data_IF_823127039646
#
_entry.id   IF_823127039646
#
_cell.length_a   1.000
_cell.length_b   1.000
_cell.length_c   1.000
_cell.angle_alpha   90.00
_cell.angle_beta   90.00
_cell.angle_gamma   90.00
#
_symmetry.space_group_name_H-M   'P 1'
#
loop_
_entity.id
_entity.type
_entity.pdbx_description
1 polymer ?
#
# COMPACT_ATOMS: atom_id res chain seq x y z
N UNK A 1 -3.89 3.82 -24.22
CA UNK A 1 -2.43 5.08 -23.97
C UNK A 1 -2.38 5.60 -22.77
N UNK A 2 -3.05 6.80 -22.11
CA UNK A 2 -3.14 7.25 -21.49
C UNK A 2 -2.75 6.34 -19.75
N UNK A 3 -3.27 5.45 -19.40
CA UNK A 3 -2.54 4.55 -18.87
C UNK A 3 -0.74 3.86 -18.80
N UNK A 4 -0.42 4.23 -20.15
CA UNK A 4 1.25 3.21 -20.12
C UNK A 4 1.70 4.60 -20.14
N UNK A 5 0.97 5.38 -20.69
CA UNK A 5 1.97 7.15 -20.43
C UNK A 5 2.06 7.47 -18.59
N UNK A 6 1.28 7.41 -17.57
CA UNK A 6 1.37 7.74 -16.42
C UNK A 6 2.25 6.52 -16.26
N UNK A 7 2.55 5.34 -16.35
CA UNK A 7 3.18 4.00 -15.90
C UNK A 7 4.89 4.90 -16.01
N UNK A 8 4.90 5.05 -17.38
CA UNK A 8 6.04 5.85 -18.20
C UNK A 8 6.90 6.74 -17.31
N UNK A 9 6.01 7.57 -17.16
CA UNK A 9 6.29 8.90 -16.26
C UNK A 9 6.28 8.51 -15.06
N UNK A 10 5.71 7.87 -14.25
CA UNK A 10 5.73 7.42 -12.98
C UNK A 10 7.50 6.75 -12.60
N UNK A 11 7.84 5.52 -13.66
CA UNK A 11 9.04 4.78 -13.51
C UNK A 11 9.93 5.46 -13.99
N UNK A 12 10.12 6.92 -14.44
CA UNK A 12 10.85 8.11 -14.74
C UNK A 12 10.97 9.07 -13.99
N UNK A 13 9.85 8.93 -12.74
CA UNK A 13 9.75 10.62 -11.58
C UNK A 13 10.29 9.26 -10.51
N UNK A 14 11.24 10.35 -10.25
CA UNK A 14 12.35 9.96 -9.07
C UNK A 14 11.48 9.18 -7.65
N UNK A 15 10.40 9.52 -7.82
CA UNK A 15 9.24 9.37 -6.40
C UNK A 15 9.13 7.64 -6.50
N UNK A 16 8.56 7.25 -7.95
CA UNK A 16 8.07 5.76 -7.85
C UNK A 16 9.82 5.08 -7.83
N UNK A 17 10.90 5.47 -8.09
CA UNK A 17 11.75 4.56 -8.07
C UNK A 17 12.10 4.80 -6.04
N UNK A 18 11.85 5.94 -6.02
CA UNK A 18 12.39 5.73 -4.36
C UNK A 18 11.16 4.91 -3.35
N UNK A 19 9.90 4.94 -3.52
CA UNK A 19 9.40 4.05 -3.35
C UNK A 19 9.93 2.72 -3.74
N UNK A 20 9.74 2.08 -4.53
CA UNK A 20 10.55 0.95 -5.02
C UNK A 20 11.60 0.09 -4.12
N UNK A 21 12.58 1.66 -4.14
CA UNK A 21 14.13 1.45 -3.19
C UNK A 21 13.62 1.41 -1.82
N UNK A 22 12.54 2.16 -1.10
CA UNK A 22 12.40 2.00 0.06
C UNK A 22 12.07 0.84 0.39
N UNK A 23 11.18 -0.01 -0.28
CA UNK A 23 10.45 -1.14 0.06
C UNK A 23 11.37 -2.17 -0.17
N UNK A 24 12.15 -2.48 -1.06
CA UNK A 24 13.39 -2.97 -1.44
C UNK A 24 14.53 -3.01 -0.33
N UNK A 25 14.56 -1.81 0.20
CA UNK A 25 16.17 -2.09 1.44
C UNK A 25 14.97 -2.65 2.47
N UNK A 26 13.74 -2.08 3.07
CA UNK A 26 13.41 -2.77 3.76
C UNK A 26 12.77 -4.09 4.00
N UNK A 27 12.41 -4.87 2.67
CA UNK A 27 12.62 -5.77 2.87
C UNK A 27 13.94 -6.99 2.95
N UNK A 28 14.63 -6.25 2.23
CA UNK A 28 16.06 -6.68 2.26
C UNK A 28 17.08 -7.12 3.63
N UNK A 29 16.86 -5.66 4.16
CA UNK A 29 17.51 -5.36 5.43
C UNK A 29 16.57 -5.89 6.57
N UNK A 30 15.27 -6.42 6.32
CA UNK A 30 14.40 -7.46 7.31
C UNK A 30 15.27 -8.97 7.37
N UNK A 31 15.27 -9.59 6.39
CA UNK A 31 15.79 -11.05 5.16
C UNK A 31 17.77 -10.82 6.02
N UNK A 32 17.97 -9.82 6.33
CA UNK A 32 19.45 -10.19 6.49
C UNK A 32 19.38 -10.02 8.31
N UNK A 33 18.71 -9.41 8.67
CA UNK A 33 18.21 -8.73 9.99
C UNK A 33 18.08 -10.36 10.70
N UNK A 34 17.03 -10.70 10.54
CA UNK A 34 16.09 -11.94 11.12
C UNK A 34 16.93 -13.57 9.88
N UNK A 35 16.85 -14.55 10.88
CA UNK A 35 17.72 -15.78 10.69
C UNK A 35 16.66 -16.67 10.43
N UNK A 36 15.06 -16.50 10.90
CA UNK A 36 13.95 -16.92 10.61
C UNK A 36 12.92 -16.37 9.49
N UNK A 37 12.62 -16.95 8.35
CA UNK A 37 12.05 -16.44 7.48
C UNK A 37 10.60 -16.32 8.00
N UNK A 38 9.87 -17.35 8.23
CA UNK A 38 8.62 -16.86 8.93
C UNK A 38 8.31 -15.58 9.58
N UNK A 39 9.58 -14.96 10.77
CA UNK A 39 9.53 -13.97 11.54
C UNK A 39 9.84 -12.55 10.30
N UNK A 40 10.29 -12.96 9.27
CA UNK A 40 10.34 -12.13 8.45
C UNK A 40 9.56 -11.58 7.85
N UNK A 41 8.52 -12.95 7.35
CA UNK A 41 7.20 -12.26 6.56
C UNK A 41 6.04 -12.10 7.81
N UNK A 42 5.72 -11.95 9.23
CA UNK A 42 5.33 -11.45 9.90
C UNK A 42 5.84 -9.72 10.24
N UNK A 43 6.64 -9.50 10.31
CA UNK A 43 7.38 -8.22 10.37
C UNK A 43 7.00 -7.37 9.27
N UNK A 44 7.05 -8.00 7.61
CA UNK A 44 6.58 -7.58 7.01
C UNK A 44 5.32 -6.90 6.30
N UNK A 45 4.63 -7.79 7.00
CA UNK A 45 3.15 -7.25 6.70
C UNK A 45 2.62 -6.37 7.76
N UNK A 46 3.25 -6.19 9.16
CA UNK A 46 3.18 -5.31 9.96
C UNK A 46 3.66 -3.83 9.48
N UNK A 47 4.92 -3.83 8.34
CA UNK A 47 5.68 -2.41 7.88
C UNK A 47 4.39 -2.20 6.74
N UNK A 48 4.18 -3.51 5.98
CA UNK A 48 3.45 -3.17 4.85
C UNK A 48 2.34 -2.62 5.19
N UNK A 49 1.09 -3.35 6.26
CA UNK A 49 -0.12 -2.56 6.93
C UNK A 49 0.30 -0.94 6.91
N UNK A 50 0.56 -0.76 7.77
CA UNK A 50 0.88 0.60 7.93
C UNK A 50 1.28 1.60 7.06
N UNK A 51 2.47 1.05 6.16
CA UNK A 51 3.00 2.21 5.21
C UNK A 51 2.35 2.56 4.36
N UNK A 52 1.67 1.02 3.55
CA UNK A 52 0.84 1.38 2.19
C UNK A 52 -0.17 2.37 2.19
N UNK A 53 -1.07 1.87 3.43
CA UNK A 53 -2.04 3.07 3.31
C UNK A 53 -1.90 4.47 3.31
N UNK A 54 -0.28 5.04 4.09
CA UNK A 54 0.31 6.18 4.14
C UNK A 54 0.59 6.65 2.72
N UNK A 55 1.88 5.86 2.30
CA UNK A 55 2.29 6.23 1.11
C UNK A 55 1.27 6.41 0.09
N UNK A 56 -0.13 5.68 -0.09
CA UNK A 56 -1.08 5.37 -1.30
C UNK A 56 -1.33 6.84 -0.49
N UNK A 57 -2.17 7.37 0.37
CA UNK A 57 -2.72 8.12 0.77
C UNK A 57 -1.98 9.87 0.25
N UNK A 58 -0.93 9.87 0.67
CA UNK A 58 0.09 10.95 0.35
C UNK A 58 0.39 10.82 -1.45
N UNK A 59 0.80 10.26 -2.01
CA UNK A 59 1.07 10.17 -3.30
C UNK A 59 -0.38 10.32 -4.20
N UNK A 60 -1.52 9.66 -3.87
CA UNK A 60 -2.36 9.84 -4.82
C UNK A 60 -3.27 11.44 -4.49
N UNK A 61 -2.80 11.90 -3.43
CA UNK A 61 -3.71 13.23 -2.74
C UNK A 61 -2.23 14.52 -3.57
N UNK A 62 -1.03 14.33 -3.70
CA UNK A 62 -0.18 15.00 -4.11
C UNK A 62 -0.22 15.09 -5.46
N UNK A 63 -0.58 13.99 -6.09
CA UNK A 63 -0.46 13.43 -7.62
C UNK A 63 -1.72 14.23 -8.53
N UNK A 64 -2.68 14.11 -7.77
CA UNK A 64 -4.03 14.29 -8.16
C UNK A 64 -3.69 15.97 -8.07
N UNK A 65 -3.83 16.78 -6.75
CA UNK A 65 -3.39 18.16 -7.21
C UNK A 65 -2.20 18.66 -7.81
N UNK A 66 -0.83 18.14 -8.24
CA UNK A 66 -0.31 18.36 -9.59
C UNK A 66 -0.54 18.18 -10.64
N UNK A 67 -1.24 17.42 -10.90
CA UNK A 67 -2.17 16.93 -12.22
C UNK A 67 -3.51 18.16 -12.33
N UNK A 68 -3.96 18.63 -11.55
CA UNK A 68 -4.99 19.59 -11.74
C UNK A 68 -4.76 20.31 -13.19
N UNK A 69 -3.75 21.06 -13.37
CA UNK A 69 -3.63 22.38 -14.58
C UNK A 69 -3.74 21.30 -15.98
N UNK A 70 -3.11 20.10 -15.83
CA UNK A 70 -2.96 18.95 -17.08
C UNK A 70 -4.51 18.70 -17.54
N UNK A 71 -5.25 18.30 -16.30
CA UNK A 71 -6.90 17.80 -16.32
C UNK A 71 -7.51 19.19 -16.76
N UNK A 72 -7.10 19.98 -16.68
CA UNK A 72 -7.88 21.37 -17.16
C UNK A 72 -7.71 21.79 -18.71
N UNK A 73 -6.75 21.19 -18.84
CA UNK A 73 -5.96 21.80 -20.38
C UNK A 73 -6.40 20.33 -21.36
N UNK A 74 -6.38 19.08 -20.58
CA UNK A 74 -7.03 17.65 -21.31
C UNK A 74 -8.57 17.85 -21.65
N UNK A 75 -9.15 19.00 -21.07
CA UNK A 75 -10.99 18.83 -20.59
C UNK A 75 -11.49 19.90 -21.78
N UNK A 76 -10.40 20.58 -22.26
CA UNK A 76 -10.75 21.67 -23.96
C UNK A 76 -10.96 20.64 -24.51
N UNK A 77 -10.14 19.46 -24.75
CA UNK A 77 -10.69 18.26 -25.76
C UNK A 77 -11.79 17.89 -25.46
N UNK A 78 -12.18 17.51 -26.96
CA UNK A 78 -13.71 16.36 -26.87
C UNK A 78 -13.30 14.78 -26.22
N UNK A 79 -12.95 15.11 -24.63
CA UNK A 79 -12.36 13.73 -24.33
C UNK A 79 -13.61 13.92 -22.48
N UNK A 80 -14.28 12.66 -22.27
CA UNK A 80 -14.68 12.39 -21.52
C UNK A 80 -13.74 12.33 -20.08
N UNK A 81 -14.46 13.73 -18.67
CA UNK A 81 -13.74 13.85 -17.82
C UNK A 81 -13.48 12.66 -16.78
N UNK A 82 -14.21 11.25 -17.00
CA UNK A 82 -14.33 9.95 -16.77
C UNK A 82 -13.37 9.32 -17.23
N UNK A 83 -13.00 9.23 -18.53
CA UNK A 83 -11.89 8.56 -19.12
C UNK A 83 -11.01 9.06 -18.59
N UNK A 84 -10.23 10.49 -18.07
CA UNK A 84 -9.01 11.11 -18.28
C UNK A 84 -9.04 10.91 -16.66
N UNK A 85 -9.75 10.60 -15.65
CA UNK A 85 -9.82 10.58 -14.26
C UNK A 85 -9.44 9.40 -13.87
N UNK A 86 -10.31 8.02 -14.84
CA UNK A 86 -9.66 6.93 -14.26
C UNK A 86 -8.30 6.41 -15.06
N UNK A 87 -8.05 7.04 -16.06
CA UNK A 87 -6.48 6.76 -16.84
C UNK A 87 -5.68 7.22 -15.95
N UNK A 88 -5.95 8.36 -15.20
CA UNK A 88 -4.61 8.57 -14.14
C UNK A 88 -4.67 8.06 -13.05
N UNK A 89 -6.09 7.40 -11.90
CA UNK A 89 -6.17 6.66 -11.03
C UNK A 89 -5.40 5.30 -11.50
N UNK A 90 -5.77 4.27 -12.61
CA UNK A 90 -5.46 3.39 -12.99
C UNK A 90 -3.60 3.57 -13.08
N UNK A 91 -3.39 4.60 -14.20
CA UNK A 91 -1.86 4.46 -14.17
C UNK A 91 -1.03 4.54 -12.39
N UNK A 92 -1.32 5.86 -11.81
CA UNK A 92 -0.75 5.47 -10.79
C UNK A 92 -1.56 4.44 -9.80
N UNK A 93 -1.90 3.72 -9.87
CA UNK A 93 -2.31 2.40 -9.38
C UNK A 93 -1.55 1.46 -9.52
N UNK A 94 -1.26 1.10 -10.82
CA UNK A 94 -0.37 0.50 -11.53
C UNK A 94 1.00 0.70 -11.59
N UNK A 95 1.23 1.70 -11.14
CA UNK A 95 2.90 2.16 -10.80
C UNK A 95 3.19 1.95 -9.14
N UNK A 96 2.34 1.97 -8.54
CA UNK A 96 2.45 1.57 -7.09
C UNK A 96 2.16 0.76 -6.58
N UNK A 97 1.47 -0.54 -7.27
CA UNK A 97 1.36 -1.41 -6.97
C UNK A 97 2.82 -2.25 -7.63
N UNK A 98 3.02 -1.70 -8.71
CA UNK A 98 4.15 -2.33 -9.50
C UNK A 98 5.57 -2.26 -8.96
N UNK A 99 5.79 -0.75 -7.87
CA UNK A 99 6.79 -0.91 -7.07
C UNK A 99 6.73 -1.62 -5.65
N UNK A 100 5.48 -1.70 -5.83
CA UNK A 100 5.10 -2.59 -4.54
C UNK A 100 5.34 -3.94 -4.60
N UNK A 101 5.33 -4.59 -5.74
CA UNK A 101 5.64 -6.16 -5.97
C UNK A 101 6.92 -6.49 -6.37
N UNK A 102 7.33 -5.69 -7.55
CA UNK A 102 8.87 -5.48 -7.55
C UNK A 102 9.87 -5.26 -6.01
N UNK A 103 9.45 -3.88 -5.42
CA UNK A 103 10.14 -3.81 -3.98
C UNK A 103 10.45 -4.87 -3.21
N UNK A 104 9.23 -5.34 -3.04
CA UNK A 104 8.98 -6.87 -1.81
C UNK A 104 9.14 -8.04 -2.50
N UNK A 105 8.54 -8.69 -3.83
CA UNK A 105 9.12 -9.39 -4.03
C UNK A 105 10.54 -9.55 -5.02
N UNK A 106 11.29 -8.84 -5.84
CA UNK A 106 12.41 -9.35 -6.01
C UNK A 106 13.28 -9.80 -4.72
N UNK A 107 12.71 -9.43 -3.48
CA UNK A 107 13.92 -9.38 -2.35
C UNK A 107 13.85 -11.02 -1.55
N UNK A 108 12.27 -10.90 -1.64
CA UNK A 108 11.82 -12.20 -1.40
C UNK A 108 11.85 -13.59 -1.73
N UNK A 109 11.96 -13.58 -3.16
CA UNK A 109 12.12 -14.52 -3.78
C UNK A 109 14.06 -15.00 -3.82
N UNK A 110 14.98 -13.56 -3.56
CA UNK A 110 16.63 -13.84 -3.89
C UNK A 110 16.88 -14.34 -2.52
N UNK A 111 16.68 -13.94 -1.37
CA UNK A 111 17.14 -14.42 -0.37
C UNK A 111 16.17 -15.22 1.01
N UNK A 112 15.02 -15.60 0.15
CA UNK A 112 13.26 -16.18 0.86
C UNK A 112 14.04 -17.68 0.67
N UNK A 113 13.58 -18.76 1.83
CA UNK A 113 13.18 -20.03 1.41
C UNK A 113 12.54 -20.27 0.48
N UNK A 114 12.07 -21.33 -0.61
CA UNK A 114 11.64 -21.82 -1.14
C UNK A 114 10.67 -22.85 -0.81
N UNK A 115 10.44 -22.42 0.34
CA UNK A 115 9.05 -23.67 1.50
C UNK A 115 8.03 -23.03 1.28
N UNK A 116 6.95 -24.25 0.61
CA UNK A 116 5.38 -23.86 0.30
C UNK A 116 4.75 -22.57 1.17
N UNK A 117 5.05 -22.52 2.56
CA UNK A 117 4.74 -21.83 3.63
C UNK A 117 5.05 -20.44 3.43
N UNK A 118 6.37 -20.08 2.95
CA UNK A 118 6.75 -18.77 2.70
C UNK A 118 6.18 -18.27 1.63
N UNK A 119 6.24 -18.94 0.20
CA UNK A 119 5.60 -18.86 -0.81
C UNK A 119 3.83 -18.03 -0.83
N UNK A 120 3.55 -19.24 0.34
CA UNK A 120 1.70 -18.72 0.22
C UNK A 120 2.07 -17.21 0.75
N UNK A 121 2.94 -17.79 1.97
CA UNK A 121 2.54 -15.90 3.42
C UNK A 121 2.91 -15.00 2.52
N UNK A 122 4.07 -14.78 1.25
CA UNK A 122 4.63 -13.37 0.27
C UNK A 122 3.72 -13.36 -0.62
N UNK A 123 2.84 -14.42 -1.06
CA UNK A 123 2.10 -14.53 -2.04
C UNK A 123 0.16 -13.66 -1.21
N UNK A 124 -0.09 -13.62 -0.06
CA UNK A 124 -0.62 -13.00 0.20
C UNK A 124 -0.30 -11.74 0.94
N UNK A 125 1.05 -11.65 1.06
CA UNK A 125 1.47 -10.26 1.25
C UNK A 125 1.11 -9.60 0.39
N UNK A 126 1.60 -9.96 -0.72
CA UNK A 126 1.90 -9.05 -2.20
C UNK A 126 0.14 -8.78 -2.61
N UNK A 127 -0.73 -9.36 -2.40
CA UNK A 127 -2.49 -9.70 -2.86
C UNK A 127 -2.96 -8.42 -2.40
N UNK A 128 -2.55 -9.20 -0.64
CA UNK A 128 -3.31 -7.68 0.24
C UNK A 128 -2.93 -6.13 0.34
N UNK A 129 -1.35 -6.22 -0.15
CA UNK A 129 -0.51 -4.99 -0.12
C UNK A 129 -0.74 -4.47 -1.79
N UNK A 130 -1.44 -4.99 -2.45
CA UNK A 130 -1.85 -4.40 -3.58
C UNK A 130 -3.61 -4.27 -3.53
N UNK A 131 -4.15 -4.83 -3.23
CA UNK A 131 -5.59 -4.25 -2.85
C UNK A 131 -5.70 -3.20 -1.78
N UNK A 132 -4.61 -3.03 -0.93
CA UNK A 132 -4.52 -1.66 -0.38
C UNK A 132 -4.13 -0.55 -0.50
N UNK A 133 -3.59 -0.94 -1.47
CA UNK A 133 -2.41 0.25 -2.18
C UNK A 133 -3.87 0.89 -2.99
N UNK A 134 -4.44 -0.04 -3.67
CA UNK A 134 -5.85 0.39 -5.03
C UNK A 134 -6.76 1.31 -4.01
N UNK A 135 -7.22 0.34 -2.88
CA UNK A 135 -8.43 0.98 -1.75
C UNK A 135 -7.86 2.96 -1.38
N UNK A 136 -6.43 2.68 -0.98
CA UNK A 136 -5.85 3.81 -0.17
C UNK A 136 -6.37 5.19 -1.35
N UNK A 137 -5.58 4.83 -2.16
CA UNK A 137 -5.22 5.39 -3.84
C UNK A 137 -6.90 5.90 -3.97
N UNK A 138 -7.70 5.17 -4.06
CA UNK A 138 -9.29 5.25 -4.22
C UNK A 138 -9.53 6.90 -3.22
N UNK A 139 -9.66 6.40 -1.93
CA UNK A 139 -10.21 7.58 -0.94
C UNK A 139 -8.99 8.31 -1.13
N UNK A 140 -7.70 8.48 -1.40
CA UNK A 140 -7.19 9.66 -1.27
C UNK A 140 -7.41 10.50 -2.78
N UNK A 141 -8.37 10.25 -3.98
CA UNK A 141 -8.31 10.65 -4.96
C UNK A 141 -9.79 11.37 -4.57
N UNK A 142 -10.68 10.58 -3.54
CA UNK A 142 -12.04 11.26 -3.05
C UNK A 142 -11.83 12.32 -2.44
N UNK A 143 -10.63 12.00 -1.11
CA UNK A 143 -10.17 13.20 -0.79
C UNK A 143 -9.78 14.36 -1.37
N UNK A 144 -9.40 14.73 -2.49
CA UNK A 144 -8.22 15.70 -3.58
C UNK A 144 -9.29 16.08 -4.11
N UNK A 145 -10.81 15.00 -4.85
CA UNK A 145 -11.74 16.18 -5.65
C UNK A 145 -12.62 16.96 -4.32
N UNK A 146 -13.03 16.40 -3.22
CA UNK A 146 -14.03 17.45 -1.83
C UNK A 146 -13.08 18.69 -1.28
N UNK A 147 -11.45 18.49 -1.52
CA UNK A 147 -10.83 19.55 -1.09
C UNK A 147 -10.75 19.84 -2.13
N UNK A 148 -10.44 21.90 -2.03
CA UNK A 148 -10.05 22.76 -3.19
C UNK A 148 -8.57 22.83 -2.70
N UNK A 149 -8.39 23.06 -1.55
CA UNK A 149 -7.05 23.33 -1.41
C UNK A 149 -6.20 22.06 -0.83
N UNK A 150 -5.15 22.21 -1.07
CA UNK A 150 -4.02 21.38 -1.37
C UNK A 150 -3.58 20.94 0.33
N UNK A 151 -3.38 21.87 1.10
CA UNK A 151 -3.26 21.61 2.67
C UNK A 151 -4.24 20.69 3.19
N UNK A 152 -5.62 21.28 3.14
CA UNK A 152 -6.82 20.59 3.79
C UNK A 152 -6.65 19.02 3.18
N UNK A 153 -6.62 18.80 1.65
CA UNK A 153 -6.46 17.77 1.10
C UNK A 153 -5.69 16.81 1.84
N UNK A 154 -4.33 17.33 1.64
CA UNK A 154 -3.25 16.27 2.61
C UNK A 154 -3.66 15.96 4.07
N UNK A 155 -3.43 17.18 5.08
CA UNK A 155 -4.28 16.78 6.44
C UNK A 155 -5.57 15.58 6.17
N UNK A 156 -6.60 15.87 5.70
CA UNK A 156 -7.79 15.30 5.22
C UNK A 156 -7.42 13.70 5.13
N UNK A 157 -6.14 13.20 3.90
CA UNK A 157 -6.05 12.22 3.98
C UNK A 157 -4.91 11.69 4.80
N UNK A 158 -4.02 12.39 5.63
CA UNK A 158 -3.14 11.59 6.60
C UNK A 158 -4.28 12.04 8.10
N UNK A 159 -5.22 12.26 8.07
CA UNK A 159 -6.72 11.77 9.45
C UNK A 159 -7.04 10.65 9.12
N UNK A 160 -7.48 10.50 7.60
CA UNK A 160 -7.91 8.97 7.24
C UNK A 160 -7.43 7.64 7.33
N UNK A 161 -6.04 8.20 7.28
CA UNK A 161 -4.90 7.45 7.44
C UNK A 161 -4.46 6.93 9.30
N UNK A 162 -4.42 8.05 9.76
CA UNK A 162 -4.11 8.33 11.30
C UNK A 162 -5.11 7.06 11.80
N UNK A 163 -7.03 7.85 11.53
CA UNK A 163 -7.86 6.47 12.35
C UNK A 163 -7.89 5.66 11.46
N UNK A 164 -7.70 5.43 10.74
CA UNK A 164 -7.79 3.90 10.06
C UNK A 164 -6.18 3.47 10.85
N UNK A 165 -5.39 3.58 10.98
CA UNK A 165 -4.30 3.15 11.25
C UNK A 165 -4.19 2.87 13.23
N UNK A 166 -5.10 3.74 13.96
CA UNK A 166 -5.75 3.61 15.24
C UNK A 166 -6.75 2.88 15.72
N UNK A 167 -7.65 2.73 14.27
CA UNK A 167 -9.05 1.63 14.80
C UNK A 167 -8.53 0.65 14.68
N UNK A 168 -7.60 -0.08 13.76
CA UNK A 168 -6.65 -0.98 13.03
C UNK A 168 -5.77 -1.75 14.74
N UNK A 169 -5.19 -0.66 15.39
CA UNK A 169 -4.50 -1.26 16.49
C UNK A 169 -5.45 -1.36 17.98
N UNK A 170 -6.13 -0.49 17.80
CA UNK A 170 -7.26 -0.88 18.29
C UNK A 170 -8.51 -2.24 18.68
N UNK A 171 -8.79 -2.39 17.49
CA UNK A 171 -9.12 -3.51 17.15
C UNK A 171 -8.41 -5.27 17.25
N UNK A 172 -7.44 -5.12 17.09
CA UNK A 172 -6.68 -5.63 17.14
C UNK A 172 -5.83 -6.33 19.14
N UNK A 173 -5.96 -4.97 20.28
CA UNK A 173 -5.74 -5.13 21.18
C UNK A 173 -6.78 -5.61 21.80
N UNK A 174 -8.02 -4.93 21.07
CA UNK A 174 -9.09 -5.48 22.01
C UNK A 174 -9.41 -7.56 21.74
N UNK A 175 -9.36 -7.58 20.59
CA UNK A 175 -9.03 -8.84 20.07
C UNK A 175 -8.55 -9.79 20.80
N UNK A 176 -7.16 -9.12 21.70
CA UNK A 176 -6.04 -9.84 21.76
C UNK A 176 -6.61 -9.82 23.30
N UNK A 177 -6.52 -9.20 23.97
CA UNK A 177 -7.70 -9.37 25.50
C UNK A 177 -8.79 -10.19 25.63
N UNK A 178 -9.80 -10.01 24.40
CA UNK A 178 -10.92 -10.78 24.99
C UNK A 178 -10.39 -12.60 24.44
N UNK A 179 -9.79 -12.98 23.65
CA UNK A 179 -9.02 -14.36 23.67
C UNK A 179 -8.35 -14.50 24.69
N UNK A 180 -7.68 -13.91 25.08
CA UNK A 180 -6.45 -14.12 26.16
C UNK A 180 -7.54 -14.47 28.16
N UNK A 181 -8.65 -14.15 27.88
CA UNK A 181 -9.48 -14.62 28.62
C UNK A 181 -10.03 -16.01 28.31
N UNK A 182 -10.12 -16.45 27.53
CA UNK A 182 -10.71 -17.95 27.19
C UNK A 182 -9.23 -18.82 27.79
N UNK A 183 -8.97 -19.35 28.85
CA UNK A 183 -8.89 -20.30 28.87
C UNK A 183 -8.71 -21.60 28.07
N UNK A 184 -7.44 -21.60 27.25
CA UNK A 184 -7.67 -22.81 26.46
C UNK A 184 -7.38 -24.15 27.40
N UNK A 185 -8.77 -24.35 27.73
CA UNK A 185 -9.03 -26.26 28.42
C UNK A 185 -7.97 -27.15 27.40
N UNK A 186 -7.04 -27.43 27.64
CA UNK A 186 -6.33 -28.93 26.66
C UNK A 186 -7.85 -29.66 28.00
N UNK A 187 -8.42 -30.55 27.29
CA UNK A 187 -8.80 -31.76 27.50
C UNK A 187 -7.48 -32.23 28.18
N UNK A 188 -7.29 -32.35 29.62
CA UNK A 188 -6.65 -33.56 29.74
C UNK A 188 -6.98 -35.03 29.93
N UNK A 189 -6.75 -35.41 28.59
CA UNK A 189 -6.70 -36.69 28.42
C UNK A 189 -6.16 -37.56 29.46
N UNK A 190 -7.11 -38.11 30.97
CA UNK A 190 -6.70 -38.83 32.03
C UNK A 190 -7.16 -40.31 31.25
N UNK A 191 -5.96 -40.82 31.03
CA UNK A 191 -6.34 -42.53 31.13
C UNK A 191 -5.05 -43.23 30.63
#
# INVERSE_FOLDING_TARGET
HIAWYAIRDLARNRWGILYTAFFLVVTAGLFYMQAQSAKVAVSLMSVCLFLIPLVSSLFGTIYFYNSREFMELVLTQPVSRRTVFLGMYLGLAAALVGGFIVGVGIPSLVMGDWSNDQLVSILMLLTIGSFLTVIFLAISFLIAIIFDDRGKGLAAALGVWLFTALVYDGLVLLGAMTFSDYPLETPMLIA
#
